data_IF_232229772233
#
_entry.id   IF_232229772233
#
_cell.length_a   1.000
_cell.length_b   1.000
_cell.length_c   1.000
_cell.angle_alpha   90.00
_cell.angle_beta   90.00
_cell.angle_gamma   90.00
#
_symmetry.space_group_name_H-M   'P 1'
#
loop_
_entity.id
_entity.type
_entity.pdbx_description
1 polymer ?
#
# COMPACT_ATOMS: atom_id res chain seq x y z
N UNK A 1 -17.73 -3.52 6.07
CA UNK A 1 -15.52 -3.61 6.60
C UNK A 1 -15.65 -3.00 7.37
N UNK A 2 -14.59 -3.68 8.56
CA UNK A 2 -14.03 -2.79 9.89
C UNK A 2 -13.30 -2.52 9.25
N UNK A 3 -12.86 -0.64 8.98
CA UNK A 3 -11.71 -0.28 8.81
C UNK A 3 -10.89 -0.31 10.18
N UNK A 4 -9.35 -0.78 10.16
CA UNK A 4 -8.34 -0.48 10.44
C UNK A 4 -8.11 1.14 11.22
N UNK A 5 -8.07 1.84 10.15
CA UNK A 5 -7.64 3.75 10.13
C UNK A 5 -8.95 4.18 10.11
N UNK A 6 -10.05 3.85 11.02
CA UNK A 6 -10.93 4.54 11.33
C UNK A 6 -11.27 6.01 11.15
N UNK A 7 -10.42 7.26 11.20
CA UNK A 7 -9.95 8.50 10.78
C UNK A 7 -9.50 8.57 9.71
N UNK A 8 -8.63 7.83 9.47
CA UNK A 8 -8.60 7.75 7.90
C UNK A 8 -9.66 7.47 6.58
N UNK A 9 -10.01 6.62 7.27
CA UNK A 9 -11.64 6.78 6.52
C UNK A 9 -12.89 7.56 6.32
N UNK A 10 -12.55 7.98 7.40
CA UNK A 10 -13.66 9.14 7.92
C UNK A 10 -12.89 10.34 6.86
N UNK A 11 -12.57 10.38 6.54
CA UNK A 11 -12.37 11.90 5.57
C UNK A 11 -10.20 12.57 5.49
N UNK A 12 -9.85 12.07 6.89
CA UNK A 12 -8.19 12.27 6.54
C UNK A 12 -8.27 12.01 5.60
N UNK A 13 -7.95 10.78 4.95
CA UNK A 13 -7.09 10.59 4.06
C UNK A 13 -7.03 11.30 2.71
N UNK A 14 -8.00 11.98 2.65
CA UNK A 14 -8.58 12.61 1.25
C UNK A 14 -7.84 14.15 1.11
N UNK A 15 -7.21 14.10 2.42
CA UNK A 15 -6.20 15.24 2.89
C UNK A 15 -5.36 15.68 2.57
N UNK A 16 -4.68 14.36 2.01
CA UNK A 16 -3.03 13.84 1.85
C UNK A 16 -3.08 14.34 0.38
N UNK A 17 -1.92 14.46 -0.04
CA UNK A 17 -1.75 13.84 -1.37
C UNK A 17 -1.24 13.03 -1.84
N UNK A 18 -1.24 12.90 -3.59
CA UNK A 18 -1.01 11.23 -3.98
C UNK A 18 0.10 10.56 -3.24
N UNK A 19 1.14 11.83 -3.30
CA UNK A 19 2.30 11.05 -2.42
C UNK A 19 2.58 10.44 -1.42
N UNK A 20 1.56 11.48 -0.35
CA UNK A 20 1.42 11.26 1.19
C UNK A 20 0.63 9.95 0.60
N UNK A 21 -0.23 9.58 0.05
CA UNK A 21 -1.06 8.27 0.56
C UNK A 21 -0.05 6.91 -0.25
N UNK A 22 0.49 7.36 -1.03
CA UNK A 22 1.40 6.09 -1.73
C UNK A 22 2.49 5.95 -0.43
N UNK A 23 2.86 7.01 -0.04
CA UNK A 23 4.22 6.99 1.15
C UNK A 23 3.46 6.15 2.22
N UNK A 24 2.56 6.33 2.74
CA UNK A 24 1.65 5.64 4.38
C UNK A 24 1.23 4.41 3.48
N UNK A 25 0.77 3.76 2.25
CA UNK A 25 0.34 2.60 1.63
C UNK A 25 1.52 1.23 1.84
N UNK A 26 3.26 2.36 1.57
CA UNK A 26 4.50 1.92 1.54
C UNK A 26 4.71 1.12 3.19
N UNK A 27 4.50 2.13 3.81
CA UNK A 27 4.46 1.71 5.56
C UNK A 27 4.18 0.61 5.90
N UNK A 28 3.03 0.32 5.41
CA UNK A 28 2.16 -0.78 5.57
C UNK A 28 2.74 -2.57 5.13
N UNK A 29 3.15 -1.84 3.51
CA UNK A 29 3.79 -2.92 2.51
C UNK A 29 5.14 -3.68 3.43
N UNK A 30 6.09 -2.30 3.74
CA UNK A 30 7.17 -2.58 4.44
C UNK A 30 6.92 -3.39 5.53
N UNK A 31 6.10 -2.92 6.37
CA UNK A 31 5.47 -4.10 7.87
C UNK A 31 5.12 -5.34 7.30
N UNK A 32 4.65 -5.82 6.50
CA UNK A 32 3.95 -6.61 6.10
C UNK A 32 5.61 -7.31 5.57
N UNK A 33 6.19 -7.14 4.73
CA UNK A 33 7.32 -7.86 4.12
C UNK A 33 8.08 -8.09 5.25
N UNK A 34 8.13 -7.50 6.42
CA UNK A 34 9.32 -7.39 7.80
C UNK A 34 8.88 -8.47 8.81
N UNK A 35 7.05 -8.32 8.79
CA UNK A 35 6.41 -9.96 9.26
C UNK A 35 7.14 -11.27 8.58
N UNK A 36 6.71 -10.57 7.48
CA UNK A 36 6.94 -11.87 6.75
C UNK A 36 8.59 -12.88 6.85
N UNK A 37 9.34 -12.13 6.62
CA UNK A 37 11.25 -11.99 6.86
C UNK A 37 11.14 -12.86 8.57
N UNK A 38 10.59 -12.31 9.55
CA UNK A 38 10.16 -12.88 10.50
C UNK A 38 9.42 -14.33 10.74
N UNK A 39 9.32 -14.80 9.80
CA UNK A 39 8.51 -15.85 9.76
C UNK A 39 7.08 -15.94 10.94
N UNK A 40 6.32 -14.54 11.18
CA UNK A 40 4.64 -14.09 11.53
C UNK A 40 4.05 -13.82 10.67
N UNK A 41 3.56 -14.83 10.23
CA UNK A 41 2.40 -14.73 9.03
C UNK A 41 1.34 -13.86 9.04
N UNK A 42 0.45 -14.31 10.61
CA UNK A 42 -0.25 -13.51 11.17
C UNK A 42 -0.01 -12.17 11.17
N UNK A 43 0.87 -11.21 11.64
CA UNK A 43 1.32 -10.10 11.53
C UNK A 43 1.25 -9.69 10.32
N UNK A 44 2.07 -10.33 9.30
CA UNK A 44 2.26 -10.10 8.31
C UNK A 44 0.66 -10.08 7.50
N UNK A 45 0.01 -10.46 7.49
CA UNK A 45 -1.26 -10.59 6.85
C UNK A 45 -1.98 -9.13 7.60
N UNK A 46 -2.12 -9.15 9.05
CA UNK A 46 -2.65 -8.09 9.22
C UNK A 46 -1.82 -6.65 8.83
N UNK A 47 -0.80 -6.30 8.23
CA UNK A 47 -0.18 -5.31 7.85
C UNK A 47 -0.73 -5.48 6.05
N UNK A 48 -0.94 -6.96 5.53
CA UNK A 48 -1.27 -6.76 4.21
C UNK A 48 -2.72 -5.99 3.89
N UNK A 49 -2.97 -6.35 4.66
CA UNK A 49 -5.00 -5.97 5.25
C UNK A 49 -4.68 -4.61 5.30
N UNK A 50 -4.23 -3.95 5.76
CA UNK A 50 -3.96 -2.83 5.99
C UNK A 50 -3.35 -1.42 4.87
N UNK A 51 -2.93 -2.42 4.19
CA UNK A 51 -1.60 -2.06 3.18
C UNK A 51 -3.26 -2.09 2.32
N UNK A 52 -3.87 -2.91 1.87
CA UNK A 52 -5.30 -2.83 0.86
C UNK A 52 -5.88 -2.25 1.27
N UNK A 53 -6.46 -1.54 2.55
CA UNK A 53 -7.24 -1.01 3.07
C UNK A 53 -7.27 0.76 2.58
N UNK A 54 -5.82 0.92 2.84
CA UNK A 54 -5.14 2.27 2.35
C UNK A 54 -5.13 2.55 1.05
N UNK A 55 -5.00 1.17 -0.22
CA UNK A 55 -4.90 1.23 -1.59
C UNK A 55 -6.35 1.66 -1.92
N UNK A 56 -7.37 1.09 -1.50
CA UNK A 56 -8.43 1.39 -1.46
C UNK A 56 -9.41 2.22 -1.12
N UNK A 57 -9.12 2.98 -0.03
CA UNK A 57 -9.05 4.58 0.57
C UNK A 57 -8.34 5.40 -0.93
N UNK A 58 -7.13 4.91 -1.12
CA UNK A 58 -6.70 5.89 -2.66
C UNK A 58 -7.05 5.77 -3.69
N UNK A 59 -7.99 4.90 -4.30
CA UNK A 59 -8.64 4.00 -5.43
C UNK A 59 -9.76 5.28 -5.48
N UNK A 60 -10.47 5.22 -4.17
CA UNK A 60 -11.88 6.18 -3.76
C UNK A 60 -11.72 8.00 -3.72
N UNK A 61 -10.29 8.03 -3.57
CA UNK A 61 -9.86 9.50 -3.11
C UNK A 61 -9.09 10.13 -4.55
N UNK A 62 -8.58 9.72 -5.78
CA UNK A 62 -7.76 10.19 -6.77
C UNK A 62 -8.53 10.29 -7.72
N UNK A 63 -8.56 11.28 -8.33
CA UNK A 63 -9.80 11.59 -9.03
C UNK A 63 -8.69 11.79 -10.65
N UNK A 64 -7.38 11.68 -10.86
CA UNK A 64 -6.67 10.95 -12.16
C UNK A 64 -7.15 9.41 -12.67
N UNK A 65 -7.19 9.36 -13.68
CA UNK A 65 -7.04 8.06 -14.11
C UNK A 65 -6.19 7.34 -14.53
N UNK A 66 -4.81 8.04 -14.66
CA UNK A 66 -3.18 7.51 -14.65
C UNK A 66 -3.04 6.79 -13.22
N UNK A 67 -3.48 7.70 -12.47
CA UNK A 67 -2.78 7.03 -11.26
C UNK A 67 -4.04 6.23 -10.44
N UNK A 68 -5.40 6.22 -10.15
CA UNK A 68 -6.46 5.25 -10.07
C UNK A 68 -5.99 3.76 -10.72
N UNK A 69 -5.43 3.53 -12.50
CA UNK A 69 -5.25 2.76 -12.94
C UNK A 69 -3.57 2.17 -12.21
N UNK A 70 -2.85 2.78 -12.34
CA UNK A 70 -1.57 2.86 -11.06
C UNK A 70 -1.89 1.92 -9.67
N UNK A 71 -2.57 3.02 -8.96
CA UNK A 71 -3.45 2.16 -7.79
C UNK A 71 -3.81 1.02 -8.14
N UNK A 72 -4.71 0.82 -8.89
CA UNK A 72 -5.15 -0.73 -9.10
C UNK A 72 -4.51 -1.93 -9.25
N UNK A 73 -3.59 -1.72 -10.38
CA UNK A 73 -2.40 -2.61 -10.63
C UNK A 73 -1.50 -3.02 -9.27
N UNK A 74 -1.48 -1.99 -8.64
CA UNK A 74 -0.48 -1.84 -7.54
C UNK A 74 -1.29 -2.67 -6.35
N UNK A 75 -2.68 -2.92 -6.06
CA UNK A 75 -3.20 -3.76 -5.35
C UNK A 75 -3.48 -5.27 -6.13
N UNK A 76 -3.78 -5.30 -7.33
CA UNK A 76 -3.82 -6.61 -7.64
C UNK A 76 -2.50 -7.23 -7.55
N UNK A 77 -1.36 -7.04 -8.35
CA UNK A 77 0.08 -7.47 -7.90
C UNK A 77 0.27 -7.51 -6.63
N UNK A 78 -0.06 -6.65 -5.46
CA UNK A 78 0.13 -7.06 -3.85
C UNK A 78 -0.99 -8.19 -3.80
N UNK A 79 -1.81 -8.27 -3.84
CA UNK A 79 -2.69 -9.50 -4.01
C UNK A 79 -2.60 -11.01 -4.16
N UNK A 80 -1.31 -10.93 -5.33
CA UNK A 80 -0.79 -11.80 -6.06
C UNK A 80 0.21 -12.39 -5.24
N UNK A 81 0.71 -11.57 -4.96
CA UNK A 81 2.30 -11.92 -4.03
C UNK A 81 2.32 -12.17 -2.64
N UNK A 82 0.86 -11.46 -2.10
CA UNK A 82 0.58 -12.13 -0.88
C UNK A 82 -0.33 -13.39 -0.59
N UNK A 83 -1.03 -13.09 -1.24
CA UNK A 83 -2.32 -14.68 -1.27
C UNK A 83 -2.47 -15.57 -2.56
N UNK A 84 -1.99 -15.12 -3.67
CA UNK A 84 -1.80 -15.50 -4.97
C UNK A 84 -0.44 -16.33 -5.18
N UNK A 85 -0.70 -17.04 -6.45
CA UNK A 85 1.02 -17.68 -6.79
C UNK A 85 1.78 -17.03 -7.21
N UNK A 86 2.05 -15.70 -6.80
CA UNK A 86 3.11 -14.85 -7.58
C UNK A 86 3.03 -14.46 -9.04
N UNK A 87 1.95 -14.79 -9.52
CA UNK A 87 2.34 -15.27 -11.26
C UNK A 87 2.75 -13.82 -11.83
N UNK A 88 2.44 -12.78 -11.35
CA UNK A 88 3.99 -11.60 -11.63
C UNK A 88 5.12 -11.55 -11.30
N UNK A 89 5.54 -12.31 -10.36
CA UNK A 89 6.95 -12.70 -10.30
C UNK A 89 7.39 -11.57 -9.40
N UNK A 90 6.48 -10.49 -8.48
CA UNK A 90 7.06 -9.94 -7.40
C UNK A 90 7.91 -10.43 -6.40
N UNK A 91 8.52 -9.55 -5.94
CA UNK A 91 9.54 -9.95 -5.06
C UNK A 91 9.90 -8.81 -3.83
N UNK A 92 10.44 -8.93 -2.57
CA UNK A 92 10.95 -8.03 -1.92
C UNK A 92 11.05 -6.94 -1.98
N UNK A 93 12.14 -7.01 -2.80
CA UNK A 93 12.78 -6.07 -3.72
C UNK A 93 12.24 -4.97 -4.65
N UNK A 94 11.82 -5.90 -5.33
CA UNK A 94 10.39 -4.73 -5.86
C UNK A 94 9.66 -4.27 -5.66
N UNK A 95 9.36 -4.60 -4.65
CA UNK A 95 8.10 -3.89 -3.92
C UNK A 95 8.83 -2.67 -3.03
N UNK A 96 10.26 -2.87 -2.53
CA UNK A 96 10.93 -1.84 -1.68
C UNK A 96 11.33 -0.54 -2.55
N UNK A 97 11.62 -1.31 -3.74
CA UNK A 97 12.16 -0.14 -4.88
C UNK A 97 11.15 0.67 -5.43
N UNK A 98 9.72 -0.04 -5.68
CA UNK A 98 8.46 0.60 -6.03
C UNK A 98 8.04 1.75 -5.42
N UNK A 99 8.31 1.01 -3.80
CA UNK A 99 7.53 2.30 -2.79
C UNK A 99 8.96 3.44 -2.42
N UNK A 100 10.39 3.00 -2.60
CA UNK A 100 10.84 4.20 -1.81
C UNK A 100 10.74 5.07 -3.19
N UNK A 101 10.11 5.07 -4.03
CA UNK A 101 10.21 6.78 -4.59
C UNK A 101 8.99 7.59 -4.20
N UNK A 102 8.18 7.03 -4.00
CA UNK A 102 6.82 7.79 -2.77
C UNK A 102 7.05 8.70 -1.39
N UNK A 103 7.66 7.31 -1.21
CA UNK A 103 8.58 7.47 0.40
C UNK A 103 9.58 9.17 0.08
N UNK A 104 9.91 9.22 -0.77
CA UNK A 104 11.40 9.73 -0.92
C UNK A 104 10.48 11.15 -1.25
N UNK A 105 9.88 10.90 -2.40
CA UNK A 105 8.85 12.40 -2.77
C UNK A 105 8.27 12.75 -1.85
N UNK A 106 7.43 12.34 -0.95
CA UNK A 106 7.02 12.84 0.20
C UNK A 106 7.14 13.55 1.00
N UNK A 107 9.08 12.43 1.50
CA UNK A 107 9.55 13.78 2.58
C UNK A 107 10.03 15.22 1.59
N UNK A 108 10.44 15.17 0.55
CA UNK A 108 10.87 16.42 -0.04
C UNK A 108 10.29 17.23 -0.10
N UNK A 109 8.78 17.33 -0.54
CA UNK A 109 7.37 17.85 -0.26
C UNK A 109 7.18 18.57 0.97
N UNK A 110 7.41 18.27 2.16
CA UNK A 110 7.30 18.63 3.55
C UNK A 110 8.59 19.63 3.42
#
# INVERSE_FOLDING_TARGET
MSFRHATLAAGRWKTFTFLEQMANVASEVERALNWRTKNNPGYAQRAFERALELLDLTLGSTERPTQRREVARVREALVDFFSGANSYGSTDASWRGYFLAFAYAARRAH
#
